data_IF_324533843030
#
_entry.id   IF_324533843030
#
_cell.length_a   1.000
_cell.length_b   1.000
_cell.length_c   1.000
_cell.angle_alpha   90.00
_cell.angle_beta   90.00
_cell.angle_gamma   90.00
#
_symmetry.space_group_name_H-M   'P 1'
#
loop_
_entity.id
_entity.type
_entity.pdbx_description
1 polymer ?
#
# COMPACT_ATOMS: atom_id res chain seq x y z
N UNK A 1 11.01 24.79 -5.87
CA UNK A 1 10.96 23.96 -6.71
C UNK A 1 9.93 23.10 -6.78
N UNK A 2 9.85 22.32 -5.18
CA UNK A 2 8.87 21.16 -5.26
C UNK A 2 7.30 21.49 -5.70
N UNK A 3 7.19 22.58 -4.99
CA UNK A 3 5.89 23.02 -5.09
C UNK A 3 5.00 23.23 -6.80
N UNK A 4 5.95 23.63 -7.59
CA UNK A 4 5.90 23.93 -9.30
C UNK A 4 5.62 21.97 -9.42
N UNK A 5 6.78 21.00 -9.65
CA UNK A 5 6.44 20.15 -9.70
C UNK A 5 5.29 19.42 -9.56
N UNK A 6 5.08 19.31 -8.00
CA UNK A 6 3.97 18.74 -7.51
C UNK A 6 2.80 19.56 -7.87
N UNK A 7 2.45 21.13 -8.31
CA UNK A 7 1.17 21.60 -9.04
C UNK A 7 1.05 21.02 -10.56
N UNK A 8 2.17 20.42 -11.21
CA UNK A 8 2.40 20.07 -12.50
C UNK A 8 2.07 18.99 -12.36
N UNK A 9 2.85 17.40 -11.60
CA UNK A 9 2.06 16.54 -11.46
C UNK A 9 0.97 16.57 -11.62
N UNK A 10 -0.11 17.20 -10.62
CA UNK A 10 -1.17 17.55 -10.39
C UNK A 10 -2.02 17.23 -11.53
N UNK A 11 -1.83 18.49 -12.05
CA UNK A 11 -2.28 18.95 -13.89
C UNK A 11 -2.08 17.65 -14.95
N UNK A 12 -1.23 16.76 -14.72
CA UNK A 12 -1.18 16.03 -15.25
C UNK A 12 -2.33 14.47 -14.90
N UNK A 13 -1.93 14.55 -13.63
CA UNK A 13 -2.40 13.37 -13.20
C UNK A 13 -4.69 13.20 -13.84
N UNK A 14 -4.66 14.99 -13.32
CA UNK A 14 -6.33 15.12 -13.79
C UNK A 14 -6.55 14.96 -15.17
N UNK A 15 -5.37 15.03 -15.93
CA UNK A 15 -5.41 14.92 -17.92
C UNK A 15 -5.91 13.67 -17.82
N UNK A 16 -4.91 12.72 -16.99
CA UNK A 16 -4.36 11.18 -17.77
C UNK A 16 -6.11 10.37 -17.02
N UNK A 17 -6.23 10.81 -15.85
CA UNK A 17 -7.70 10.37 -15.30
C UNK A 17 -8.64 10.89 -15.68
N UNK A 18 -9.01 11.51 -16.78
CA UNK A 18 -10.06 11.73 -17.48
C UNK A 18 -10.05 11.14 -19.03
N UNK A 19 -9.09 11.15 -19.48
CA UNK A 19 -8.91 10.41 -20.49
C UNK A 19 -8.99 8.59 -20.41
N UNK A 20 -8.35 8.29 -19.18
CA UNK A 20 -8.95 6.51 -19.33
C UNK A 20 -9.94 6.33 -18.82
N UNK A 21 -10.90 7.51 -18.02
CA UNK A 21 -12.42 7.16 -18.24
C UNK A 21 -13.36 7.57 -18.88
N UNK A 22 -12.75 8.33 -20.11
CA UNK A 22 -13.58 8.45 -21.34
C UNK A 22 -13.74 7.17 -22.06
N UNK A 23 -12.06 6.62 -21.89
CA UNK A 23 -12.23 5.29 -22.70
C UNK A 23 -13.08 4.06 -21.89
N UNK A 24 -13.16 4.20 -20.50
CA UNK A 24 -13.86 3.06 -20.02
C UNK A 24 -15.19 3.12 -19.54
N UNK A 25 -15.50 4.40 -19.53
CA UNK A 25 -16.58 4.68 -19.33
C UNK A 25 -17.14 4.91 -18.05
N UNK A 26 -15.98 4.82 -16.84
CA UNK A 26 -16.15 4.98 -15.43
C UNK A 26 -16.25 6.00 -14.98
N UNK A 27 -17.17 6.71 -14.07
CA UNK A 27 -16.86 7.66 -13.10
C UNK A 27 -15.93 7.77 -12.53
N UNK A 28 -15.00 9.06 -12.40
CA UNK A 28 -13.84 9.22 -12.15
C UNK A 28 -13.93 9.98 -10.58
N UNK A 29 -13.26 9.29 -9.70
CA UNK A 29 -13.69 9.60 -8.13
C UNK A 29 -12.23 11.24 -8.71
N UNK A 30 -13.04 12.38 -8.21
CA UNK A 30 -11.43 13.35 -8.47
C UNK A 30 -11.18 13.37 -6.69
N UNK A 31 -10.15 13.08 -7.07
CA UNK A 31 -9.42 13.44 -5.86
C UNK A 31 -8.96 15.02 -5.79
N UNK A 32 -8.95 15.64 -3.71
CA UNK A 32 -8.50 16.56 -4.20
C UNK A 32 -6.69 17.01 -4.02
N UNK A 33 -6.39 18.23 -4.53
CA UNK A 33 -4.90 18.29 -4.44
C UNK A 33 -4.48 18.34 -3.41
N UNK A 34 -4.80 18.72 -2.37
CA UNK A 34 -4.33 17.91 -0.53
C UNK A 34 -4.39 16.42 -0.50
N UNK A 35 -4.94 15.09 -1.08
CA UNK A 35 -5.14 14.53 -1.17
C UNK A 35 -4.10 13.37 -1.83
N UNK A 36 -4.37 14.56 -2.97
CA UNK A 36 -2.91 13.94 -4.17
C UNK A 36 -1.48 13.86 -3.65
N UNK A 37 -0.94 15.69 -2.76
CA UNK A 37 -0.12 15.33 -2.25
C UNK A 37 0.22 14.45 -1.16
N UNK A 38 -0.90 13.97 -0.23
CA UNK A 38 -1.04 13.30 0.69
C UNK A 38 -0.36 11.98 0.14
N UNK A 39 -0.74 11.24 -0.95
CA UNK A 39 -0.38 10.10 -1.63
C UNK A 39 0.67 10.32 -1.92
N UNK A 40 0.78 11.03 -2.84
CA UNK A 40 2.68 11.34 -3.40
C UNK A 40 3.73 11.14 -2.18
N UNK A 41 3.38 12.18 -0.73
CA UNK A 41 4.17 12.32 0.04
C UNK A 41 3.97 10.83 1.04
N UNK A 42 3.10 9.95 0.99
CA UNK A 42 3.26 8.64 1.37
C UNK A 42 3.93 7.87 0.55
N UNK A 43 3.81 7.73 -0.92
CA UNK A 43 3.91 6.87 -1.69
C UNK A 43 5.84 6.96 -1.52
N UNK A 44 6.31 8.03 -1.29
CA UNK A 44 7.91 8.79 -1.05
C UNK A 44 8.43 8.21 -0.25
N UNK A 45 7.88 8.25 0.77
CA UNK A 45 8.42 8.00 2.09
C UNK A 45 8.89 6.38 2.46
N UNK A 46 7.92 5.69 1.50
CA UNK A 46 7.52 4.04 1.28
C UNK A 46 8.52 3.97 0.27
N UNK A 47 8.97 4.53 -0.78
CA UNK A 47 10.11 4.00 -1.73
C UNK A 47 11.13 3.60 -1.14
N UNK A 48 11.79 2.58 -1.77
CA UNK A 48 13.16 1.96 -1.33
C UNK A 48 13.31 2.04 0.16
N UNK A 49 12.71 1.67 0.68
CA UNK A 49 13.35 1.65 1.69
C UNK A 49 12.42 0.56 2.65
N UNK A 50 13.33 -0.55 3.20
CA UNK A 50 12.53 -1.29 4.45
C UNK A 50 11.87 -0.39 5.76
N UNK A 51 10.91 -0.83 5.87
CA UNK A 51 10.13 -0.10 7.41
C UNK A 51 11.33 -0.32 8.28
N UNK A 52 12.11 1.12 8.55
CA UNK A 52 13.15 0.67 9.56
C UNK A 52 12.18 1.28 10.54
N UNK A 53 12.02 -0.14 11.85
CA UNK A 53 11.63 -0.30 12.79
C UNK A 53 12.05 0.48 13.64
N UNK A 54 12.10 2.35 13.27
CA UNK A 54 12.31 2.80 14.55
C UNK A 54 11.25 2.82 15.29
N UNK A 55 11.80 1.44 16.19
CA UNK A 55 10.71 0.97 17.53
C UNK A 55 10.97 2.48 19.00
N UNK A 56 10.03 3.47 18.67
CA UNK A 56 10.18 4.39 19.65
C UNK A 56 10.15 3.37 21.24
N UNK A 57 11.03 3.38 21.75
CA UNK A 57 11.36 2.33 22.67
C UNK A 57 10.54 2.46 24.12
N UNK A 58 9.65 4.11 24.06
CA UNK A 58 8.87 4.24 25.28
C UNK A 58 7.79 4.91 25.04
N UNK A 59 6.62 4.18 24.45
CA UNK A 59 5.18 4.80 24.88
C UNK A 59 4.34 3.51 25.17
N UNK A 60 4.05 3.73 26.85
CA UNK A 60 3.26 3.33 27.85
C UNK A 60 1.64 4.11 26.79
N UNK A 61 1.04 3.22 26.24
CA UNK A 61 -0.64 4.32 25.69
C UNK A 61 -1.24 2.47 26.12
N UNK A 62 -2.18 2.62 27.04
CA UNK A 62 -3.30 1.63 27.01
C UNK A 62 -4.10 2.73 25.87
N UNK A 63 -3.88 1.94 24.77
CA UNK A 63 -4.46 2.64 23.71
C UNK A 63 -5.64 1.16 23.51
N UNK A 64 -7.06 1.76 23.74
CA UNK A 64 -8.09 1.01 23.25
C UNK A 64 -8.06 0.13 21.69
N UNK A 65 -7.98 -1.32 21.58
CA UNK A 65 -8.35 -2.08 20.46
C UNK A 65 -9.45 -2.12 19.85
N UNK A 66 -8.54 -0.29 18.94
CA UNK A 66 -9.39 -0.13 18.02
C UNK A 66 -9.00 -1.29 16.45
N UNK A 67 -9.60 -1.96 16.22
CA UNK A 67 -9.03 -2.94 15.09
C UNK A 67 -8.31 -2.40 14.01
N UNK A 68 -7.26 -2.73 14.10
CA UNK A 68 -5.83 -1.94 13.34
C UNK A 68 -6.96 -2.20 11.81
N UNK A 69 -7.33 -1.40 10.99
CA UNK A 69 -7.69 -1.36 9.72
C UNK A 69 -6.44 -1.40 8.98
N UNK A 70 -5.27 -2.45 8.87
CA UNK A 70 -3.95 -1.61 8.63
C UNK A 70 -4.44 -1.27 6.99
N UNK A 71 -3.78 -0.02 6.81
CA UNK A 71 -4.11 0.47 5.65
C UNK A 71 -3.08 -0.11 4.90
N UNK A 72 -3.93 -0.24 3.79
CA UNK A 72 -3.42 -0.77 2.48
C UNK A 72 -2.60 -0.21 1.84
N UNK A 73 -0.75 -0.49 1.99
CA UNK A 73 0.02 0.56 1.46
C UNK A 73 -0.62 0.94 -0.18
N UNK A 74 -0.07 2.28 -0.89
CA UNK A 74 -0.52 2.84 -2.20
C UNK A 74 -0.07 2.02 -3.64
N UNK A 75 -0.80 1.70 -4.00
CA UNK A 75 -0.58 0.59 -5.40
C UNK A 75 0.58 0.97 -5.91
N UNK A 76 1.22 2.04 -6.12
CA UNK A 76 2.81 2.51 -6.34
C UNK A 76 3.66 1.68 -5.47
N UNK A 77 3.44 1.58 -4.31
CA UNK A 77 4.48 0.94 -3.55
C UNK A 77 3.80 -0.89 -3.04
N UNK A 78 2.54 -1.04 -3.65
CA UNK A 78 2.74 -2.31 -3.72
C UNK A 78 3.34 -3.35 -5.10
N UNK A 79 3.54 -2.73 -5.98
CA UNK A 79 4.10 -3.27 -7.28
C UNK A 79 5.39 -2.63 -7.62
N UNK A 80 5.62 -2.11 -6.79
CA UNK A 80 7.69 -1.62 -6.73
C UNK A 80 8.36 -2.99 -7.00
N UNK A 81 7.62 -4.30 -6.83
CA UNK A 81 8.65 -5.22 -6.63
C UNK A 81 10.19 -4.66 -5.97
N UNK A 82 10.45 -3.88 -5.25
CA UNK A 82 11.09 -4.02 -3.96
C UNK A 82 10.88 -4.37 -2.97
N UNK A 83 12.04 -4.69 -2.00
CA UNK A 83 11.52 -5.34 -0.55
C UNK A 83 10.63 -5.59 -0.02
N UNK A 84 10.06 -6.27 -0.62
CA UNK A 84 9.08 -7.24 -0.39
C UNK A 84 8.96 -8.71 0.43
N UNK A 85 9.99 -8.72 1.65
CA UNK A 85 10.17 -10.17 2.24
C UNK A 85 9.13 -10.32 2.63
N UNK A 86 8.59 -12.03 2.74
CA UNK A 86 8.12 -12.40 3.64
C UNK A 86 8.61 -12.59 5.37
N UNK A 87 8.12 -12.33 6.20
CA UNK A 87 8.46 -11.72 7.59
C UNK A 87 6.87 -13.56 8.47
N UNK A 88 8.12 -14.30 9.26
CA UNK A 88 6.72 -15.31 10.07
C UNK A 88 6.54 -14.60 11.33
N UNK A 89 4.78 -14.56 11.66
CA UNK A 89 4.33 -13.78 12.39
C UNK A 89 3.15 -14.72 12.90
N UNK A 90 2.65 -14.41 13.87
CA UNK A 90 1.13 -14.88 14.61
C UNK A 90 0.50 -15.10 13.42
N UNK A 91 -0.11 -16.37 13.17
CA UNK A 91 -1.60 -16.73 12.70
C UNK A 91 -2.73 -15.68 12.39
N UNK A 92 -3.01 -15.68 11.10
CA UNK A 92 -3.98 -14.78 10.89
C UNK A 92 -4.81 -14.84 10.01
N UNK A 93 -5.49 -14.18 9.20
CA UNK A 93 -6.03 -14.43 7.86
C UNK A 93 -5.70 -13.97 6.60
N UNK A 94 -5.45 -14.81 5.33
CA UNK A 94 -4.86 -13.65 4.50
C UNK A 94 -5.80 -12.69 3.72
N UNK A 95 -5.45 -11.83 3.53
CA UNK A 95 -6.12 -10.48 2.84
C UNK A 95 -6.33 -10.70 1.69
N UNK A 96 -5.77 -11.42 0.41
CA UNK A 96 -6.42 -11.99 -0.56
C UNK A 96 -7.13 -12.69 -1.22
N UNK A 97 -7.18 -13.97 -0.30
CA UNK A 97 -8.23 -14.90 -0.51
C UNK A 97 -8.96 -15.22 0.66
N UNK A 98 -10.05 -15.95 0.29
CA UNK A 98 -10.76 -15.68 1.70
C UNK A 98 -11.34 -17.12 2.18
N UNK A 99 -10.39 -17.90 1.95
CA UNK A 99 -10.35 -19.03 3.03
C UNK A 99 -8.85 -18.99 3.61
N UNK A 100 -7.62 -18.42 2.83
CA UNK A 100 -6.46 -19.08 3.65
C UNK A 100 -6.27 -18.20 4.76
N UNK A 101 -5.75 -18.76 5.84
CA UNK A 101 -4.61 -18.77 7.06
C UNK A 101 -3.23 -18.47 6.79
N UNK A 102 -2.30 -17.76 7.31
CA UNK A 102 -1.39 -17.75 7.12
C UNK A 102 -0.50 -17.57 8.49
N UNK A 103 0.63 -17.97 8.65
CA UNK A 103 1.76 -17.14 9.50
C UNK A 103 2.54 -16.19 8.54
N UNK A 104 2.69 -15.61 7.50
CA UNK A 104 2.99 -14.87 6.43
C UNK A 104 2.69 -13.84 6.26
N UNK A 105 3.49 -12.30 6.67
CA UNK A 105 3.34 -11.56 5.50
C UNK A 105 4.12 -10.53 5.13
N UNK A 106 3.93 -9.55 4.30
CA UNK A 106 4.76 -9.32 4.07
C UNK A 106 5.22 -7.75 4.85
N UNK A 107 7.09 -7.74 4.78
CA UNK A 107 7.43 -6.79 5.50
C UNK A 107 6.93 -4.84 5.48
N UNK A 108 7.12 -4.71 4.34
CA UNK A 108 6.71 -3.53 3.58
C UNK A 108 5.77 -2.87 3.60
N UNK A 109 4.79 -4.35 3.24
CA UNK A 109 3.09 -3.97 2.88
C UNK A 109 2.53 -4.13 4.42
N UNK A 110 3.23 -4.85 4.91
CA UNK A 110 2.18 -5.33 6.42
C UNK A 110 0.89 -6.27 6.34
N UNK A 111 1.03 -6.77 5.15
CA UNK A 111 -0.43 -7.62 4.66
C UNK A 111 0.45 -8.89 4.62
N UNK A 112 -0.64 -9.88 5.82
CA UNK A 112 -0.83 -11.32 5.85
C UNK A 112 -1.40 -11.98 3.78
N UNK A 113 -0.06 -12.96 3.59
CA UNK A 113 0.02 -13.24 2.28
C UNK A 113 0.07 -14.94 2.51
N UNK A 114 -0.68 -15.65 2.28
CA UNK A 114 -0.16 -17.25 1.71
C UNK A 114 1.01 -17.40 1.14
N UNK A 115 1.93 -17.93 1.38
CA UNK A 115 3.10 -18.36 1.18
C UNK A 115 2.74 -19.79 1.21
N UNK A 116 1.74 -20.76 0.29
CA UNK A 116 2.04 -22.67 0.32
C UNK A 116 2.14 -22.87 -1.04
N UNK A 117 2.46 -24.05 -0.90
CA UNK A 117 2.67 -24.88 -2.54
C UNK A 117 1.67 -24.67 -3.48
N UNK A 118 0.51 -25.04 -3.05
CA UNK A 118 -0.54 -24.90 -3.95
C UNK A 118 -1.12 -23.06 -4.14
N UNK A 119 -0.63 -22.22 -3.05
CA UNK A 119 -1.27 -20.90 -3.41
C UNK A 119 -0.62 -20.08 -3.30
N UNK A 120 -0.04 -19.55 -3.86
CA UNK A 120 1.30 -18.17 -3.50
C UNK A 120 0.76 -16.44 -3.94
N UNK A 121 -0.19 -16.36 -2.67
CA UNK A 121 -1.49 -14.92 -2.40
C UNK A 121 0.00 -14.17 -2.16
N UNK A 122 1.43 -14.17 -2.00
CA UNK A 122 2.51 -13.00 -1.70
C UNK A 122 3.00 -12.70 -2.98
N UNK A 123 2.75 -13.45 -4.47
CA UNK A 123 3.58 -13.20 -5.56
C UNK A 123 2.38 -12.20 -6.28
N UNK A 124 0.94 -13.04 -6.22
CA UNK A 124 0.00 -12.14 -7.00
C UNK A 124 -0.48 -10.87 -6.09
N UNK A 125 -0.43 -10.65 -5.01
CA UNK A 125 -0.41 -9.23 -4.51
C UNK A 125 0.18 -8.21 -4.44
N UNK A 126 1.64 -8.81 -4.97
CA UNK A 126 2.58 -7.77 -5.51
C UNK A 126 2.91 -7.74 -6.99
N UNK A 127 1.98 -8.26 -7.96
CA UNK A 127 2.16 -8.50 -9.15
C UNK A 127 1.78 -8.41 -10.16
N UNK A 128 0.15 -8.24 -10.00
CA UNK A 128 -0.92 -8.04 -10.46
C UNK A 128 -1.56 -6.53 -10.28
N UNK A 129 -1.03 -5.53 -11.64
CA UNK A 129 -2.01 -4.17 -11.44
C UNK A 129 -3.22 -4.57 -11.68
#
# INVERSE_FOLDING_TARGET
MIDLCMNNAWLLYRRETKLTCTESGGNVENISLKEFRYYVSKSLRMKGRSTDSRVDENVDIKQRIKQAVVVRPPIDVRHDRVDHFPQYISKGRCRLCKKGETHWACTKCGTRLCLVKDRNCFYTFHQSS
#
